data_IF_263239597539
#
_entry.id   IF_263239597539
#
_cell.length_a   1.000
_cell.length_b   1.000
_cell.length_c   1.000
_cell.angle_alpha   90.00
_cell.angle_beta   90.00
_cell.angle_gamma   90.00
#
_symmetry.space_group_name_H-M   'P 1'
#
loop_
_entity.id
_entity.type
_entity.pdbx_description
1 polymer ?
#
# COMPACT_ATOMS: atom_id res chain seq x y z
N UNK A 1 -16.39 9.06 10.43
CA UNK A 1 -16.52 8.95 8.95
C UNK A 1 -15.28 8.40 9.16
N UNK A 2 -15.47 6.58 8.53
CA UNK A 2 -14.33 5.97 8.34
C UNK A 2 -13.50 6.18 7.17
N UNK A 3 -12.15 6.49 7.32
CA UNK A 3 -11.15 7.17 6.68
C UNK A 3 -10.46 6.00 5.23
N UNK A 4 -11.28 5.01 5.39
CA UNK A 4 -10.47 4.29 4.55
C UNK A 4 -11.52 4.05 3.12
N UNK A 5 -9.97 4.59 2.22
CA UNK A 5 -10.52 4.84 0.80
C UNK A 5 -9.67 3.99 -0.38
N UNK A 6 -11.03 3.37 -0.40
CA UNK A 6 -10.37 2.21 -2.02
C UNK A 6 -10.00 3.26 -3.24
N UNK A 7 -8.32 2.69 -3.50
CA UNK A 7 -7.53 3.69 -4.61
C UNK A 7 -8.37 3.24 -6.15
N UNK A 8 -9.47 3.83 -6.94
CA UNK A 8 -10.17 3.84 -7.83
C UNK A 8 -9.47 2.65 -8.82
N UNK A 9 -9.88 1.49 -9.20
CA UNK A 9 -8.78 0.76 -10.36
C UNK A 9 -8.88 1.05 -11.38
N UNK A 10 -9.32 2.01 -11.85
CA UNK A 10 -8.95 2.92 -13.34
C UNK A 10 -8.47 4.01 -13.28
N UNK A 11 -7.43 4.42 -11.85
CA UNK A 11 -6.76 5.05 -11.66
C UNK A 11 -5.40 4.18 -11.98
N UNK A 12 -5.31 3.25 -11.15
CA UNK A 12 -4.31 2.02 -11.22
C UNK A 12 -3.73 1.49 -12.39
N UNK A 13 -4.83 1.48 -13.18
CA UNK A 13 -4.53 0.36 -14.36
C UNK A 13 -4.36 1.42 -15.72
N UNK A 14 -4.62 2.55 -15.41
CA UNK A 14 -3.97 3.66 -16.11
C UNK A 14 -2.64 4.29 -15.88
N UNK A 15 -2.03 4.30 -14.20
CA UNK A 15 -0.90 4.65 -13.88
C UNK A 15 -0.30 3.33 -14.43
N UNK A 16 -0.48 2.52 -14.60
CA UNK A 16 0.57 0.90 -15.25
C UNK A 16 0.67 1.29 -16.85
N UNK A 17 -0.57 1.33 -17.17
CA UNK A 17 -0.33 1.59 -18.82
C UNK A 17 0.50 2.99 -19.11
N UNK A 18 0.37 4.19 -18.58
CA UNK A 18 1.13 5.35 -19.21
C UNK A 18 2.29 5.65 -18.75
N UNK A 19 2.58 4.11 -17.12
CA UNK A 19 4.06 4.73 -16.43
C UNK A 19 4.22 6.00 -15.69
N UNK A 20 5.36 6.46 -15.79
CA UNK A 20 6.23 7.52 -14.78
C UNK A 20 5.69 9.04 -15.52
N UNK A 21 4.95 9.09 -16.88
CA UNK A 21 4.67 9.37 -17.71
C UNK A 21 2.96 10.52 -17.31
N UNK A 22 2.62 9.64 -15.96
CA UNK A 22 1.12 10.65 -15.59
C UNK A 22 0.92 11.70 -14.13
N UNK A 23 -0.33 12.02 -14.08
CA UNK A 23 0.00 12.98 -12.51
C UNK A 23 0.32 11.98 -11.45
N UNK A 24 0.08 10.97 -11.71
CA UNK A 24 0.19 9.94 -10.97
C UNK A 24 1.28 9.15 -10.46
N UNK A 25 2.18 9.61 -10.82
CA UNK A 25 3.74 9.34 -10.77
C UNK A 25 4.02 8.71 -9.43
N UNK A 26 3.78 8.67 -8.31
CA UNK A 26 3.84 9.03 -6.69
C UNK A 26 3.14 7.61 -6.41
N UNK A 27 1.94 7.37 -7.11
CA UNK A 27 1.04 6.40 -6.82
C UNK A 27 1.59 4.75 -7.84
N UNK A 28 2.18 5.05 -8.68
CA UNK A 28 3.11 3.94 -9.50
C UNK A 28 4.33 3.50 -8.57
N UNK A 29 4.95 4.48 -7.91
CA UNK A 29 6.19 3.86 -6.80
C UNK A 29 5.50 3.16 -5.27
N UNK A 30 4.62 4.39 -5.18
CA UNK A 30 3.90 3.21 -4.26
C UNK A 30 3.34 1.61 -4.45
N UNK A 31 2.51 1.68 -5.56
CA UNK A 31 2.16 0.02 -6.53
C UNK A 31 3.52 -0.74 -6.89
N UNK A 32 4.53 -0.06 -6.97
CA UNK A 32 6.24 -0.99 -7.27
C UNK A 32 6.16 -1.46 -5.97
N UNK A 33 6.56 -0.45 -5.07
CA UNK A 33 7.10 -0.78 -3.49
C UNK A 33 6.38 -1.82 -2.71
N UNK A 34 4.96 -1.56 -2.40
CA UNK A 34 3.97 -2.40 -2.52
C UNK A 34 4.10 -4.33 -3.12
N UNK A 35 4.12 -3.67 -4.19
CA UNK A 35 4.08 -5.44 -4.85
C UNK A 35 5.75 -6.03 -4.68
N UNK A 36 6.97 -5.38 -4.48
CA UNK A 36 7.96 -5.84 -3.82
C UNK A 36 7.75 -6.30 -2.59
N UNK A 37 7.15 -5.80 -1.67
CA UNK A 37 6.90 -6.22 -0.47
C UNK A 37 5.68 -7.70 -0.59
N UNK A 38 4.86 -7.16 -1.00
CA UNK A 38 4.59 -8.96 -1.27
C UNK A 38 5.08 -10.09 -1.87
N UNK A 39 5.80 -9.67 -2.82
CA UNK A 39 6.62 -10.79 -3.54
C UNK A 39 7.64 -11.29 -2.81
N UNK A 40 8.47 -10.06 -2.11
CA UNK A 40 9.65 -10.43 -1.48
C UNK A 40 9.78 -9.67 0.44
N UNK A 41 9.00 -10.35 0.80
CA UNK A 41 8.50 -9.47 2.23
C UNK A 41 10.07 -9.72 2.93
N UNK A 42 10.92 -10.43 2.62
CA UNK A 42 12.51 -10.46 3.37
C UNK A 42 13.70 -9.81 2.47
N UNK A 43 13.14 -8.99 1.54
CA UNK A 43 14.29 -8.51 1.02
C UNK A 43 14.71 -7.03 0.71
N UNK A 44 15.26 -6.30 0.82
CA UNK A 44 15.62 -5.09 1.08
C UNK A 44 16.18 -4.22 -0.19
N UNK A 45 16.74 -5.23 -1.51
CA UNK A 45 16.84 -4.75 -2.86
C UNK A 45 16.47 -5.84 -3.75
N UNK A 46 16.30 -5.91 -4.90
CA UNK A 46 15.86 -6.72 -5.49
C UNK A 46 16.67 -7.06 -6.92
N UNK A 47 17.04 -7.75 -7.23
CA UNK A 47 17.64 -7.18 -8.70
C UNK A 47 16.85 -7.62 -10.16
N UNK A 48 17.32 -7.39 -11.37
CA UNK A 48 16.98 -7.49 -12.54
C UNK A 48 15.65 -8.20 -13.07
N UNK A 49 15.94 -9.71 -12.57
CA UNK A 49 14.78 -10.57 -12.82
C UNK A 49 13.65 -10.60 -11.78
N UNK A 50 14.19 -10.13 -10.45
CA UNK A 50 12.77 -9.85 -9.66
C UNK A 50 12.24 -8.83 -9.79
N UNK A 51 12.84 -7.49 -9.92
CA UNK A 51 11.73 -5.94 -10.79
C UNK A 51 11.58 -6.64 -12.14
N UNK A 52 11.42 -7.78 -12.44
CA UNK A 52 10.86 -8.24 -13.95
C UNK A 52 9.43 -8.71 -13.19
N UNK A 53 9.71 -9.40 -12.33
CA UNK A 53 8.65 -10.82 -11.37
C UNK A 53 7.55 -9.49 -11.34
N UNK A 54 7.80 -8.17 -10.38
CA UNK A 54 7.55 -7.68 -10.19
C UNK A 54 6.49 -6.85 -11.35
N UNK A 55 7.39 -6.70 -12.37
CA UNK A 55 6.49 -6.06 -13.43
C UNK A 55 5.46 -6.70 -13.92
N UNK A 56 5.41 -8.00 -14.13
CA UNK A 56 4.56 -9.02 -14.80
C UNK A 56 3.83 -9.13 -13.03
N UNK A 57 3.86 -9.05 -12.06
CA UNK A 57 3.00 -9.36 -11.02
C UNK A 57 1.42 -8.27 -10.81
N UNK A 58 2.27 -7.15 -11.20
CA UNK A 58 1.48 -5.62 -11.54
C UNK A 58 0.46 -5.40 -12.72
N UNK A 59 1.14 -6.25 -14.06
CA UNK A 59 0.75 -6.71 -15.48
C UNK A 59 -0.94 -7.37 -15.13
N UNK A 60 -0.49 -8.38 -14.24
CA UNK A 60 -1.90 -9.35 -13.71
C UNK A 60 -2.90 -8.69 -13.65
N UNK A 61 -2.94 -7.20 -12.62
CA UNK A 61 -4.27 -6.29 -12.09
C UNK A 61 -5.13 -7.17 -11.21
N UNK A 62 -4.44 -8.45 -10.66
CA UNK A 62 -5.50 -8.70 -9.77
C UNK A 62 -5.13 -8.47 -7.83
N UNK A 63 -4.77 -7.49 -7.93
CA UNK A 63 -4.72 -6.32 -6.67
C UNK A 63 -5.72 -5.61 -6.51
N UNK A 64 -6.09 -5.05 -4.79
CA UNK A 64 -6.71 -4.35 -4.38
C UNK A 64 -5.94 -3.41 -3.76
N UNK A 65 -5.87 -1.93 -3.82
CA UNK A 65 -4.91 -1.09 -3.07
C UNK A 65 -6.02 0.07 -1.92
N UNK A 66 -5.42 0.14 -1.04
CA UNK A 66 -6.54 0.84 0.30
C UNK A 66 -5.52 1.97 0.79
N UNK A 67 -6.08 3.02 0.69
CA UNK A 67 -5.34 4.22 0.91
C UNK A 67 -6.02 4.47 2.36
N UNK A 68 -5.16 5.00 3.95
CA UNK A 68 -5.49 5.36 4.95
C UNK A 68 -5.19 6.42 5.16
N UNK A 69 -5.24 7.90 4.21
CA UNK A 69 -5.20 9.07 4.97
C UNK A 69 -4.57 9.37 5.95
N UNK A 70 -2.89 10.45 6.42
CA UNK A 70 -2.52 10.13 7.35
C UNK A 70 -3.07 11.81 8.63
N UNK A 71 -3.85 12.01 8.25
CA UNK A 71 -4.90 13.13 8.44
C UNK A 71 -5.94 12.44 9.50
N UNK A 72 -5.81 11.27 8.88
CA UNK A 72 -7.62 10.87 9.47
C UNK A 72 -7.59 10.27 11.04
N UNK A 73 -8.74 10.17 11.69
CA UNK A 73 -8.66 9.45 13.13
C UNK A 73 -8.18 8.39 13.20
N UNK A 74 -8.44 7.57 12.23
CA UNK A 74 -8.14 6.10 11.68
C UNK A 74 -6.60 6.20 11.93
N UNK A 75 -5.50 6.40 11.22
CA UNK A 75 -4.50 6.57 11.19
C UNK A 75 -3.78 6.80 12.10
N UNK A 76 -4.31 8.13 13.28
CA UNK A 76 -3.71 8.35 14.06
C UNK A 76 -4.30 7.75 15.41
N UNK A 77 -4.86 6.83 15.42
CA UNK A 77 -5.57 5.90 16.35
C UNK A 77 -4.22 4.24 16.38
N UNK A 78 -4.19 3.95 15.11
CA UNK A 78 -3.74 3.12 14.65
C UNK A 78 -2.19 3.57 14.91
N UNK A 79 -1.08 4.75 14.25
CA UNK A 79 -0.44 5.23 14.67
C UNK A 79 0.05 4.93 16.23
N UNK A 80 -0.78 5.55 16.90
CA UNK A 80 -0.62 5.83 18.78
C UNK A 80 -0.58 3.78 19.41
N UNK A 81 -2.07 3.26 18.66
CA UNK A 81 -1.89 1.76 19.54
C UNK A 81 -0.49 0.99 19.12
N UNK A 82 0.75 1.57 17.87
CA UNK A 82 1.75 1.20 17.67
C UNK A 82 2.76 1.87 18.10
N UNK A 83 2.72 2.85 19.07
CA UNK A 83 3.79 3.75 19.58
C UNK A 83 4.37 4.28 19.04
N UNK A 84 3.63 5.03 17.76
CA UNK A 84 4.24 6.03 16.82
C UNK A 84 5.41 5.52 16.05
N UNK A 85 5.16 3.69 16.20
CA UNK A 85 6.56 2.97 15.52
C UNK A 85 5.79 2.54 13.89
N UNK A 86 6.70 3.35 12.69
CA UNK A 86 5.71 3.49 11.56
C UNK A 86 5.99 2.01 10.85
N UNK A 87 7.08 1.41 11.40
CA UNK A 87 7.38 0.12 10.47
C UNK A 87 6.57 -0.84 11.72
N UNK A 88 6.71 -0.86 12.64
CA UNK A 88 5.58 -1.35 13.33
C UNK A 88 4.04 -1.87 12.46
N UNK A 89 3.71 -0.65 12.52
CA UNK A 89 2.21 -0.71 12.24
C UNK A 89 2.04 -1.12 10.30
N UNK A 90 3.37 -0.98 10.10
CA UNK A 90 3.61 -1.22 8.44
C UNK A 90 3.55 -2.96 8.28
N UNK A 91 4.49 -3.33 9.31
CA UNK A 91 4.54 -5.10 9.80
C UNK A 91 3.29 -5.19 9.90
N UNK A 92 2.75 -5.09 10.58
CA UNK A 92 1.16 -5.14 11.15
C UNK A 92 0.36 -5.69 10.54
N UNK A 93 0.29 -5.01 8.98
CA UNK A 93 -0.45 -4.49 8.23
C UNK A 93 -0.33 -4.87 6.48
N UNK A 94 1.02 -5.87 6.48
CA UNK A 94 1.83 -6.04 5.48
C UNK A 94 0.98 -6.88 4.67
N UNK A 95 1.09 -6.55 3.12
CA UNK A 95 1.92 -5.74 2.54
C UNK A 95 1.42 -4.58 2.62
N UNK A 96 2.04 -3.57 3.04
CA UNK A 96 1.85 -1.85 3.18
C UNK A 96 3.12 -0.65 3.71
N UNK A 97 2.72 -0.14 2.94
CA UNK A 97 3.51 1.14 2.81
C UNK A 97 3.19 2.55 3.82
N UNK A 98 4.30 3.76 4.63
CA UNK A 98 3.44 4.76 4.85
C UNK A 98 4.80 5.65 3.50
N UNK A 99 4.01 6.25 2.56
CA UNK A 99 4.79 7.12 1.51
C UNK A 99 5.35 8.11 2.47
N UNK A 100 6.50 8.41 2.00
CA UNK A 100 6.87 9.54 2.53
C UNK A 100 6.89 10.61 2.07
N UNK A 101 6.43 11.11 0.61
CA UNK A 101 5.83 11.87 0.06
C UNK A 101 4.10 12.92 1.08
N UNK A 102 3.41 11.80 0.91
CA UNK A 102 1.78 12.12 1.51
C UNK A 102 1.93 11.64 3.00
N UNK A 103 2.55 11.30 3.39
CA UNK A 103 2.56 10.47 4.69
C UNK A 103 1.50 9.47 5.07
N UNK A 104 0.47 9.21 3.85
CA UNK A 104 -0.70 8.10 3.89
C UNK A 104 0.06 7.08 3.70
N UNK A 105 -1.02 5.96 4.81
CA UNK A 105 -0.66 4.87 4.75
C UNK A 105 -1.57 3.75 3.51
N UNK A 106 -0.47 3.43 2.53
CA UNK A 106 -1.29 2.32 2.05
C UNK A 106 -1.38 0.83 2.16
N UNK A 107 -2.41 0.18 2.00
CA UNK A 107 -2.33 -1.24 1.75
C UNK A 107 -3.12 -1.79 1.12
N UNK A 108 -2.16 -3.48 0.29
CA UNK A 108 -2.31 -3.80 -0.62
C UNK A 108 -3.57 -5.01 -0.09
N UNK A 109 -4.91 -4.26 0.25
CA UNK A 109 -5.39 -5.03 0.34
C UNK A 109 -7.46 -4.44 0.09
N UNK A 110 -8.16 -4.98 -0.64
CA UNK A 110 -9.52 -4.19 -0.50
C UNK A 110 -10.13 -3.29 0.94
N UNK A 111 -10.71 -2.54 0.79
CA UNK A 111 -11.26 -2.28 2.19
C UNK A 111 -11.84 -3.24 3.47
N UNK A 112 -12.99 -4.75 2.99
CA UNK A 112 -12.91 -5.41 3.35
C UNK A 112 -12.22 -6.14 4.35
N UNK A 113 -11.26 -6.54 3.46
CA UNK A 113 -10.13 -7.43 3.90
C UNK A 113 -9.29 -6.65 5.04
N UNK A 114 -8.68 -5.54 4.83
CA UNK A 114 -8.62 -4.53 5.65
C UNK A 114 -9.42 -4.01 6.79
N UNK A 115 -10.72 -4.05 6.52
CA UNK A 115 -11.64 -3.60 7.70
C UNK A 115 -11.18 -5.30 8.77
N UNK A 116 -11.66 -6.07 8.31
CA UNK A 116 -11.45 -7.30 9.61
C UNK A 116 -9.80 -7.36 10.09
N UNK A 117 -8.64 -7.31 8.92
CA UNK A 117 -7.35 -7.14 9.96
C UNK A 117 -7.56 -5.94 10.96
N UNK A 118 -7.75 -5.06 10.96
CA UNK A 118 -7.72 -3.66 11.48
C UNK A 118 -8.86 -4.37 12.87
N UNK A 119 -9.98 -5.02 12.64
CA UNK A 119 -10.84 -5.34 13.94
C UNK A 119 -10.16 -6.40 14.82
N UNK A 120 -9.22 -7.18 14.05
CA UNK A 120 -8.33 -8.51 14.99
C UNK A 120 -7.21 -7.42 15.40
N UNK A 121 -6.46 -6.17 14.95
CA UNK A 121 -5.69 -6.09 15.65
C UNK A 121 -5.83 -4.82 17.12
N UNK A 122 -7.61 -4.34 16.76
CA UNK A 122 -7.74 -2.83 17.66
C UNK A 122 -8.46 -3.42 19.16
N UNK A 123 -9.05 -5.07 18.78
CA UNK A 123 -9.56 -5.48 19.85
C UNK A 123 -8.31 -5.92 20.71
#
# INVERSE_FOLDING_TARGET
MQSIEQIDPQIIARTLDEGAGTEHIELLDVLYELMERQLYPHKDELDDDEHTEVAWALEDGAYAVTRIRHDSPLYRALFQRFDRNGRALTNALAPSIIDELSGDLYVLASPEALTQRLTEILE
#
